data_IF_412083925899
#
_entry.id   IF_412083925899
#
_cell.length_a   1.000
_cell.length_b   1.000
_cell.length_c   1.000
_cell.angle_alpha   90.00
_cell.angle_beta   90.00
_cell.angle_gamma   90.00
#
_symmetry.space_group_name_H-M   'P 1'
#
loop_
_entity.id
_entity.type
_entity.pdbx_description
1 polymer ?
#
# COMPACT_ATOMS: atom_id res chain seq x y z
N UNK A 1 -20.66 -4.41 -45.35
CA UNK A 1 -21.33 -3.19 -44.21
C UNK A 1 -20.87 -3.59 -43.01
N UNK A 2 -19.94 -2.90 -42.96
CA UNK A 2 -19.82 -2.49 -41.05
C UNK A 2 -20.59 -2.63 -40.52
N UNK A 3 -21.53 -3.86 -39.64
CA UNK A 3 -22.30 -3.33 -38.77
C UNK A 3 -21.85 -2.48 -37.34
N UNK A 4 -22.45 -1.34 -37.43
CA UNK A 4 -22.25 -0.15 -36.24
C UNK A 4 -22.89 -1.08 -34.86
N UNK A 5 -21.85 -1.27 -33.96
CA UNK A 5 -22.92 -1.97 -32.54
C UNK A 5 -22.77 -0.77 -31.76
N UNK A 6 -24.36 -0.51 -31.33
CA UNK A 6 -24.54 0.51 -30.50
C UNK A 6 -23.79 -0.07 -28.86
N UNK A 7 -23.50 0.73 -28.48
CA UNK A 7 -23.11 0.64 -26.91
C UNK A 7 -24.00 1.84 -26.30
N UNK A 8 -23.80 1.60 -24.72
CA UNK A 8 -24.19 2.29 -23.88
C UNK A 8 -23.41 2.89 -22.53
N UNK A 9 -22.80 3.96 -22.41
CA UNK A 9 -21.91 4.15 -20.82
C UNK A 9 -22.86 4.10 -20.00
N UNK A 10 -22.14 4.51 -18.56
CA UNK A 10 -22.99 4.14 -17.12
C UNK A 10 -23.80 6.15 -17.42
N UNK A 11 -23.74 6.78 -17.81
CA UNK A 11 -24.30 8.07 -18.04
C UNK A 11 -25.29 8.12 -18.61
N UNK A 12 -25.87 6.99 -19.80
CA UNK A 12 -26.69 6.73 -20.82
C UNK A 12 -27.52 5.98 -19.87
N UNK A 13 -27.61 5.25 -18.93
CA UNK A 13 -28.31 3.80 -18.16
C UNK A 13 -28.39 4.34 -16.38
N UNK A 14 -29.54 3.77 -16.01
CA UNK A 14 -30.20 3.84 -14.71
C UNK A 14 -30.25 2.37 -14.05
N UNK A 15 -29.72 1.98 -12.83
CA UNK A 15 -29.87 0.80 -12.71
C UNK A 15 -31.90 0.58 -12.29
N UNK A 16 -32.64 -0.34 -13.19
CA UNK A 16 -33.75 -0.54 -12.77
C UNK A 16 -34.18 -1.24 -11.03
N UNK A 17 -35.12 -0.28 -10.32
CA UNK A 17 -35.26 -1.05 -9.27
C UNK A 17 -36.21 -2.59 -9.32
N UNK A 18 -35.53 -3.51 -8.41
CA UNK A 18 -36.32 -5.22 -8.53
C UNK A 18 -36.45 -5.14 -7.22
N UNK A 19 -37.43 -5.34 -6.74
CA UNK A 19 -38.18 -6.31 -5.78
C UNK A 19 -36.89 -7.11 -5.19
N UNK A 20 -36.80 -6.86 -3.36
CA UNK A 20 -35.71 -7.46 -2.49
C UNK A 20 -36.12 -7.92 -1.49
N UNK A 21 -35.58 -8.90 -1.18
CA UNK A 21 -35.88 -9.84 0.37
C UNK A 21 -34.81 -9.05 1.98
N UNK A 22 -34.30 -8.51 1.04
CA UNK A 22 -33.26 -8.02 2.41
C UNK A 22 -33.90 -6.78 2.95
N UNK A 23 -34.38 -7.26 4.31
CA UNK A 23 -34.75 -6.51 5.53
C UNK A 23 -33.56 -5.07 6.07
N UNK A 24 -32.34 -5.57 6.00
CA UNK A 24 -31.39 -4.57 6.98
C UNK A 24 -30.00 -4.09 5.83
N UNK A 25 -29.50 -3.09 5.95
CA UNK A 25 -28.39 -3.16 5.02
C UNK A 25 -26.66 -3.91 5.87
N UNK A 26 -27.11 -3.50 7.54
CA UNK A 26 -26.00 -4.54 8.04
C UNK A 26 -26.03 -6.19 8.12
N UNK A 27 -26.92 -6.43 7.21
CA UNK A 27 -27.03 -8.07 6.78
C UNK A 27 -26.32 -7.95 5.61
N UNK A 28 -25.61 -7.28 4.42
CA UNK A 28 -25.33 -7.44 3.06
C UNK A 28 -23.91 -7.73 3.55
N UNK A 29 -23.20 -8.84 2.74
CA UNK A 29 -22.11 -8.91 2.54
C UNK A 29 -21.66 -8.42 1.13
N UNK A 30 -20.45 -7.46 1.50
CA UNK A 30 -19.77 -6.74 0.21
C UNK A 30 -18.70 -7.68 -0.48
N UNK A 31 -18.42 -8.77 -0.15
CA UNK A 31 -17.50 -9.79 -0.33
C UNK A 31 -17.73 -9.89 -1.69
N UNK A 32 -16.46 -9.85 -2.58
CA UNK A 32 -16.26 -9.96 -4.23
C UNK A 32 -15.49 -10.84 -4.54
N UNK A 33 -15.22 -11.55 -5.59
CA UNK A 33 -14.35 -12.43 -5.94
C UNK A 33 -13.92 -11.53 -7.26
N UNK A 34 -12.39 -10.70 -7.34
CA UNK A 34 -11.89 -9.93 -8.37
C UNK A 34 -11.39 -11.23 -9.42
N UNK A 35 -10.15 -12.10 -8.42
CA UNK A 35 -9.82 -12.74 -9.69
C UNK A 35 -9.96 -14.59 -8.97
N UNK A 36 -9.54 -15.41 -9.42
CA UNK A 36 -9.89 -17.11 -8.73
C UNK A 36 -8.98 -16.96 -7.58
N UNK A 37 -7.71 -16.28 -7.30
CA UNK A 37 -7.32 -16.53 -6.17
C UNK A 37 -7.05 -15.35 -5.49
N UNK A 38 -8.28 -14.08 -5.80
CA UNK A 38 -8.22 -12.72 -5.00
C UNK A 38 -9.94 -12.64 -4.68
N UNK A 39 -9.68 -12.51 -3.51
CA UNK A 39 -11.15 -12.13 -2.96
C UNK A 39 -11.01 -10.73 -2.42
N UNK A 40 -11.84 -9.48 -2.83
CA UNK A 40 -12.48 -8.37 -1.74
C UNK A 40 -13.11 -8.10 -0.99
N UNK A 41 -13.11 -7.64 0.42
CA UNK A 41 -14.32 -7.63 1.17
C UNK A 41 -14.93 -6.01 0.47
N UNK A 42 -14.18 -5.35 0.14
CA UNK A 42 -15.35 -4.14 -0.18
C UNK A 42 -14.71 -4.22 -2.59
N UNK A 43 -16.44 -4.06 -2.86
CA UNK A 43 -15.89 -4.49 -4.30
C UNK A 43 -15.69 -2.84 -4.90
N UNK A 44 -14.40 -2.06 -4.66
CA UNK A 44 -13.68 -1.10 -5.05
C UNK A 44 -12.06 -0.96 -5.55
N UNK A 45 -12.43 -0.81 -6.31
CA UNK A 45 -10.48 -0.54 -7.14
C UNK A 45 -10.01 0.84 -7.68
N UNK A 46 -9.14 1.42 -6.95
CA UNK A 46 -8.95 2.77 -7.51
C UNK A 46 -7.83 2.47 -8.64
N UNK A 47 -7.81 3.15 -10.05
CA UNK A 47 -7.45 3.19 -11.13
C UNK A 47 -6.05 3.33 -11.35
N UNK A 48 -4.87 2.42 -12.49
CA UNK A 48 -3.99 2.71 -12.49
C UNK A 48 -3.58 4.16 -13.01
N UNK A 49 -4.07 5.61 -12.82
CA UNK A 49 -3.70 6.55 -13.45
C UNK A 49 -2.86 7.36 -12.40
N UNK A 50 -1.74 8.15 -13.28
CA UNK A 50 -0.90 8.80 -12.46
C UNK A 50 -1.74 10.27 -11.34
N UNK A 51 -0.84 9.97 -10.10
CA UNK A 51 -1.34 11.26 -8.98
C UNK A 51 -2.50 10.41 -8.76
N UNK A 52 -3.20 9.40 -9.06
CA UNK A 52 -4.25 9.16 -8.20
C UNK A 52 -3.87 7.88 -7.29
N UNK A 53 -3.32 7.20 -8.24
CA UNK A 53 -3.47 5.58 -7.43
C UNK A 53 -1.76 5.33 -7.17
N UNK A 54 -1.18 5.86 -6.26
CA UNK A 54 0.39 5.99 -5.22
C UNK A 54 0.12 4.69 -4.47
N UNK A 55 1.17 5.03 -3.40
CA UNK A 55 1.29 4.32 -2.37
C UNK A 55 0.49 4.59 -0.91
N UNK A 56 -0.04 6.06 -1.05
CA UNK A 56 -0.90 6.49 -0.24
C UNK A 56 -2.23 6.36 -0.49
N UNK A 57 -2.89 6.26 -1.91
CA UNK A 57 -4.16 5.83 -2.01
C UNK A 57 -4.27 3.72 -2.01
N UNK A 58 -3.17 3.51 -2.30
CA UNK A 58 -3.37 2.15 -1.94
C UNK A 58 -3.22 1.60 -0.76
N UNK A 59 -2.61 2.44 -0.19
CA UNK A 59 -2.90 1.58 1.66
C UNK A 59 -4.13 2.03 1.89
N UNK A 60 -4.87 3.15 1.85
CA UNK A 60 -6.26 3.40 1.88
C UNK A 60 -7.36 2.47 1.64
N UNK A 61 -6.95 2.42 0.24
CA UNK A 61 -7.48 0.92 -0.52
C UNK A 61 -7.79 -0.21 0.54
N UNK A 62 -7.06 -0.64 1.05
CA UNK A 62 -6.36 -1.72 1.04
C UNK A 62 -6.79 -1.81 2.74
N UNK A 63 -6.94 -1.10 3.38
CA UNK A 63 -7.17 -0.74 4.64
C UNK A 63 -8.72 -0.53 4.66
N UNK A 64 -9.58 -0.44 4.07
CA UNK A 64 -10.50 -0.18 3.48
C UNK A 64 -11.38 -1.81 2.98
N UNK A 65 -10.73 -2.64 2.32
CA UNK A 65 -10.95 -3.87 2.16
C UNK A 65 -11.12 -4.13 0.31
N UNK A 66 -10.70 -2.91 -0.47
CA UNK A 66 -11.00 -2.55 -1.74
C UNK A 66 -8.88 -2.95 -2.55
N UNK A 67 -8.79 -2.83 -3.48
CA UNK A 67 -7.51 -2.55 -3.90
C UNK A 67 -7.30 -1.41 -4.90
N UNK A 68 -5.67 -0.79 -4.56
CA UNK A 68 -5.18 -0.30 -5.12
C UNK A 68 -4.48 -0.80 -6.31
N UNK A 69 -4.37 -0.19 -7.52
CA UNK A 69 -3.66 -0.37 -8.62
C UNK A 69 -2.52 0.81 -8.99
N UNK A 70 -1.45 0.56 -8.82
CA UNK A 70 -0.28 1.67 -8.55
C UNK A 70 0.18 1.43 -10.21
N UNK A 71 0.13 3.06 -11.00
CA UNK A 71 0.35 3.01 -12.18
C UNK A 71 1.61 3.10 -12.67
N UNK A 72 2.09 2.85 -13.78
CA UNK A 72 3.11 2.36 -14.46
C UNK A 72 3.87 3.79 -14.71
N UNK A 73 3.68 4.87 -14.56
CA UNK A 73 4.41 5.93 -15.03
C UNK A 73 5.68 6.15 -13.89
N UNK A 74 6.07 5.38 -13.39
CA UNK A 74 7.05 5.14 -12.79
C UNK A 74 8.41 4.63 -13.41
N UNK A 75 9.66 5.06 -12.71
CA UNK A 75 10.67 4.06 -12.83
C UNK A 75 10.38 2.66 -12.08
N UNK A 76 11.72 1.67 -12.49
CA UNK A 76 11.13 0.39 -11.56
C UNK A 76 11.52 0.39 -10.07
N UNK A 77 11.89 1.37 -10.02
CA UNK A 77 12.74 1.32 -8.42
C UNK A 77 11.67 2.37 -7.55
N UNK A 78 11.14 3.75 -8.40
CA UNK A 78 9.67 4.74 -7.94
C UNK A 78 8.93 2.98 -6.94
N UNK A 79 7.93 2.45 -8.68
CA UNK A 79 6.76 1.68 -8.59
C UNK A 79 7.35 -0.03 -7.19
N UNK A 80 8.89 -0.18 -6.77
CA UNK A 80 9.04 -1.66 -6.37
C UNK A 80 8.76 -0.30 -4.32
N UNK A 81 9.13 0.79 -4.80
CA UNK A 81 9.25 1.06 -3.24
C UNK A 81 8.23 1.61 -2.99
N UNK A 82 7.02 1.90 -3.83
CA UNK A 82 5.52 2.32 -2.93
C UNK A 82 4.91 1.33 -2.80
N UNK A 83 5.36 -0.76 -3.69
CA UNK A 83 4.77 -1.08 -2.96
C UNK A 83 5.30 -2.06 -2.17
N UNK A 84 6.54 -1.74 -1.81
CA UNK A 84 7.22 -2.21 -0.32
C UNK A 84 6.50 -0.82 1.04
N UNK A 85 6.51 0.39 0.63
CA UNK A 85 5.37 0.85 1.47
C UNK A 85 4.04 0.33 1.71
N UNK A 86 3.39 -0.01 0.49
CA UNK A 86 2.11 -0.57 1.06
C UNK A 86 1.87 -1.84 1.46
N UNK A 87 2.94 -3.06 1.27
CA UNK A 87 3.12 -4.13 1.98
C UNK A 87 3.62 -3.69 3.56
N UNK A 88 4.31 -2.90 3.60
CA UNK A 88 5.20 -2.85 5.43
C UNK A 88 3.70 -1.98 5.87
N UNK A 89 2.85 -1.28 5.61
CA UNK A 89 1.79 -0.29 6.22
C UNK A 89 1.26 -1.22 6.94
N UNK A 90 0.30 -2.72 6.82
CA UNK A 90 -0.29 -3.48 7.66
C UNK A 90 0.43 -4.74 7.99
N UNK A 91 1.41 -4.69 8.10
CA UNK A 91 2.30 -5.80 8.56
C UNK A 91 2.57 -5.92 9.99
N UNK A 92 2.26 -6.52 10.80
CA UNK A 92 2.72 -6.39 12.35
C UNK A 92 3.79 -7.19 12.48
N UNK A 93 4.27 -7.65 11.86
CA UNK A 93 5.32 -7.94 11.77
C UNK A 93 6.26 -7.47 10.24
N UNK A 94 7.68 -7.00 10.45
CA UNK A 94 8.33 -7.21 9.25
C UNK A 94 9.51 -7.56 8.83
N UNK A 95 8.93 -8.71 7.94
CA UNK A 95 10.32 -9.63 7.71
C UNK A 95 11.35 -8.95 7.26
N UNK A 96 11.60 -7.96 6.69
CA UNK A 96 12.47 -7.17 6.15
C UNK A 96 12.71 -5.95 6.70
N UNK A 97 13.12 -5.72 7.99
CA UNK A 97 13.46 -4.47 8.64
C UNK A 97 14.51 -4.03 8.10
N UNK A 98 14.49 -2.17 8.47
CA UNK A 98 15.95 -1.97 8.03
C UNK A 98 16.94 -1.82 8.60
N UNK A 99 17.71 -2.07 8.61
CA UNK A 99 19.39 -2.40 9.47
C UNK A 99 20.37 -1.44 9.17
N UNK A 100 20.80 -0.77 10.36
CA UNK A 100 22.02 -0.21 10.35
C UNK A 100 23.21 -1.21 10.77
N UNK A 101 24.76 -1.03 10.74
CA UNK A 101 25.48 -2.04 11.56
C UNK A 101 25.69 -1.62 13.01
N UNK A 102 26.57 -1.69 13.50
CA UNK A 102 27.11 -1.32 14.69
C UNK A 102 28.38 -0.36 14.71
N UNK A 103 29.28 -0.61 13.68
CA UNK A 103 30.55 0.36 13.54
C UNK A 103 30.02 1.41 12.36
N UNK A 104 28.53 1.57 11.79
CA UNK A 104 27.95 2.55 11.11
C UNK A 104 27.96 3.79 11.95
N UNK A 105 28.47 4.91 11.06
CA UNK A 105 28.44 6.45 12.02
C UNK A 105 26.96 7.02 12.12
N UNK A 106 26.44 8.02 13.10
CA UNK A 106 25.28 8.64 13.03
C UNK A 106 25.03 9.35 11.76
N UNK A 107 25.60 9.39 11.12
CA UNK A 107 25.59 10.54 9.97
C UNK A 107 25.58 9.26 9.18
N UNK A 108 25.62 8.81 8.58
CA UNK A 108 25.16 7.34 7.69
C UNK A 108 23.77 6.92 7.96
N UNK A 109 23.69 6.76 9.40
CA UNK A 109 22.45 6.73 9.69
C UNK A 109 21.33 7.88 9.00
N UNK A 110 22.17 8.84 9.56
CA UNK A 110 20.98 10.24 8.93
C UNK A 110 20.87 9.98 7.46
N UNK A 111 21.55 10.10 6.80
CA UNK A 111 21.83 9.49 5.53
C UNK A 111 20.40 8.85 4.61
N UNK A 112 21.10 7.63 5.22
CA UNK A 112 19.86 6.38 5.01
C UNK A 112 18.41 6.69 5.73
N UNK A 113 18.13 7.54 6.84
CA UNK A 113 16.59 8.16 7.04
C UNK A 113 16.02 9.10 5.76
N UNK A 114 16.94 9.96 5.42
CA UNK A 114 16.77 10.88 4.48
C UNK A 114 16.59 10.07 3.64
N UNK A 115 16.64 9.58 3.18
CA UNK A 115 16.58 8.15 2.19
C UNK A 115 15.55 7.34 1.84
N UNK A 116 14.81 6.45 2.66
CA UNK A 116 14.28 5.69 3.45
C UNK A 116 12.78 6.56 4.05
N UNK A 117 12.78 7.30 4.39
CA UNK A 117 11.74 8.47 5.56
C UNK A 117 11.44 7.35 6.76
N UNK A 118 12.47 6.51 6.93
CA UNK A 118 12.28 6.18 8.27
C UNK A 118 12.67 6.46 9.59
N UNK A 119 12.45 6.05 10.64
CA UNK A 119 12.85 6.38 11.65
C UNK A 119 13.15 5.59 13.06
N UNK A 120 13.14 4.15 12.78
CA UNK A 120 13.43 2.94 13.44
C UNK A 120 14.26 2.26 12.27
N UNK A 121 15.88 1.79 13.13
CA UNK A 121 16.49 0.77 12.97
C UNK A 121 16.61 -0.04 13.59
N UNK A 122 17.23 -1.09 13.35
CA UNK A 122 17.91 -2.59 13.71
C UNK A 122 18.84 -2.52 13.79
N UNK A 123 19.74 -2.31 14.91
CA UNK A 123 21.11 -2.20 14.54
C UNK A 123 21.69 -4.03 14.66
N UNK A 124 22.90 -4.24 14.10
CA UNK A 124 23.14 -5.77 13.87
C UNK A 124 24.82 -5.21 13.39
N UNK A 125 25.22 -6.65 14.12
CA UNK A 125 26.66 -7.03 13.84
C UNK A 125 26.93 -7.85 12.08
N UNK A 126 28.31 -7.60 11.47
CA UNK A 126 28.63 -8.14 10.74
C UNK A 126 27.98 -9.52 9.78
N UNK A 127 27.81 -10.58 11.47
CA UNK A 127 26.81 -11.47 10.72
C UNK A 127 25.35 -11.24 11.07
N UNK A 128 24.78 -10.39 10.85
CA UNK A 128 23.32 -10.51 11.44
C UNK A 128 22.52 -10.51 12.53
N UNK A 129 23.30 -10.63 13.67
CA UNK A 129 22.53 -11.05 15.19
C UNK A 129 22.33 -9.39 15.57
N UNK A 130 21.09 -9.34 15.81
CA UNK A 130 20.59 -7.92 16.42
C UNK A 130 21.10 -7.49 18.06
N UNK A 131 21.67 -6.68 17.96
CA UNK A 131 22.41 -6.04 18.34
C UNK A 131 21.44 -4.91 19.75
N UNK A 132 20.89 -3.99 18.68
CA UNK A 132 19.77 -3.30 19.25
C UNK A 132 19.32 -2.39 18.15
N UNK A 133 18.30 -1.47 18.82
CA UNK A 133 17.38 -0.96 18.01
C UNK A 133 17.71 0.41 18.11
N UNK A 134 17.84 1.70 17.05
CA UNK A 134 17.64 2.89 16.84
C UNK A 134 16.87 4.09 16.45
N UNK A 135 15.86 4.63 17.17
CA UNK A 135 15.02 5.49 16.87
C UNK A 135 15.02 6.83 16.80
N UNK A 136 13.82 7.57 16.31
CA UNK A 136 14.30 9.33 16.33
C UNK A 136 14.57 9.42 17.78
N UNK A 137 13.78 9.04 18.73
CA UNK A 137 14.33 9.40 20.12
C UNK A 137 15.76 9.85 20.29
N UNK A 138 16.33 8.77 20.55
CA UNK A 138 17.68 8.69 20.37
C UNK A 138 18.82 9.53 19.45
N UNK A 139 18.16 9.55 18.40
CA UNK A 139 19.06 10.24 17.59
C UNK A 139 18.61 12.10 17.93
N UNK A 140 17.76 12.28 18.59
CA UNK A 140 17.62 13.90 19.05
C UNK A 140 17.85 14.16 20.50
N UNK A 141 18.27 12.79 21.39
CA UNK A 141 19.18 13.03 22.26
C UNK A 141 20.40 13.16 22.62
N UNK A 142 21.17 13.48 20.82
CA UNK A 142 22.64 13.40 20.67
C UNK A 142 22.69 14.79 19.95
N UNK A 143 21.62 15.18 19.52
CA UNK A 143 21.57 16.30 18.32
C UNK A 143 21.74 17.54 18.90
N UNK A 144 21.49 17.63 20.13
CA UNK A 144 21.35 18.86 21.42
C UNK A 144 22.96 18.56 21.57
#
# INVERSE_FOLDING_TARGET
>A
MNTIIETLSFDDVLISPRHSDIESRKTISLKTQLTKNISLNLPLISSPMDTITEDKMAIEMALNGGLGIIHRYNTIEQQVNMVKQVKRHLSFVIDTPYTILETDTINELLIKIKQSNIYSYLVINELNILKGIVTKRDLNAHIM
#
